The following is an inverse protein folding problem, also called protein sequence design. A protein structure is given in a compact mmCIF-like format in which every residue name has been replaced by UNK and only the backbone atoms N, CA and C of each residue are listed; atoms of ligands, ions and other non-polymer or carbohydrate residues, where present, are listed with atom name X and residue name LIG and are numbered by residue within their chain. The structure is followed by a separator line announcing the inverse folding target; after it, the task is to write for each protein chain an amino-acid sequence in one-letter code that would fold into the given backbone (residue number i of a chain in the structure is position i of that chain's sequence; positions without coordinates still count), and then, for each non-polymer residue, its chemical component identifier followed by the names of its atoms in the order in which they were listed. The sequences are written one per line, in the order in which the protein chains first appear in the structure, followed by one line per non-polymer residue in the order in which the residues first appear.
data_IF_252029474181
#
_entry.id   IF_252029474181
#
_cell.length_a   1.000
_cell.length_b   1.000
_cell.length_c   1.000
_cell.angle_alpha   90.00
_cell.angle_beta   90.00
_cell.angle_gamma   90.00
#
_symmetry.space_group_name_H-M   'P 1'
#
loop_
_entity.id
_entity.type
_entity.pdbx_description
1 polymer ?
#
# COMPACT_ATOMS: atom_id res chain seq x y z
N UNK A 1 10.72 -4.14 7.60
CA UNK A 1 10.04 -3.40 8.97
C UNK A 1 10.01 -3.97 10.17
N UNK A 2 10.35 -3.84 11.14
CA UNK A 2 10.83 -4.90 12.72
C UNK A 2 9.89 -4.20 13.71
N UNK A 3 9.16 -5.01 14.36
CA UNK A 3 8.61 -5.09 15.71
C UNK A 3 9.44 -5.13 17.01
N UNK A 4 9.19 -4.88 17.84
CA UNK A 4 9.96 -4.76 19.18
C UNK A 4 8.65 -4.80 20.06
N UNK A 5 9.00 -6.02 21.10
CA UNK A 5 8.19 -6.16 22.28
C UNK A 5 9.13 -6.09 23.57
N UNK A 6 8.60 -5.31 24.48
CA UNK A 6 8.83 -4.88 25.72
C UNK A 6 8.26 -5.19 26.98
N UNK A 7 8.35 -6.57 27.62
CA UNK A 7 7.85 -7.32 28.52
C UNK A 7 7.97 -6.64 30.05
N UNK A 8 8.10 -6.31 30.68
CA UNK A 8 8.13 -5.79 32.14
C UNK A 8 7.32 -6.26 33.24
N UNK A 9 8.15 -6.70 34.14
CA UNK A 9 7.33 -6.94 35.10
C UNK A 9 7.14 -5.70 36.29
N UNK A 10 6.25 -5.58 36.80
CA UNK A 10 6.04 -4.36 38.08
C UNK A 10 5.41 -5.08 39.18
N UNK A 11 6.12 -4.35 40.13
CA UNK A 11 5.62 -3.93 41.48
C UNK A 11 4.68 -2.72 42.11
N UNK A 12 3.82 -3.08 42.49
CA UNK A 12 3.04 -1.86 43.18
C UNK A 12 3.03 -1.53 44.60
N UNK A 13 4.02 -1.07 45.49
CA UNK A 13 4.19 -1.22 46.89
C UNK A 13 2.80 -0.63 47.52
N UNK A 14 2.28 0.25 46.61
CA UNK A 14 0.86 1.39 47.41
C UNK A 14 0.01 0.37 46.82
N UNK A 15 -0.22 -0.42 46.48
CA UNK A 15 -1.72 -0.69 46.30
C UNK A 15 -2.13 -2.14 47.30
N UNK A 16 -3.09 -1.72 47.56
CA UNK A 16 -3.53 -2.83 48.69
C UNK A 16 -5.07 -3.58 48.20
N UNK A 17 -5.26 -3.44 47.33
CA UNK A 17 -6.59 -3.89 46.01
C UNK A 17 -6.22 -4.21 45.07
N UNK A 18 -6.80 -5.15 44.21
CA UNK A 18 -7.32 -5.21 42.71
C UNK A 18 -7.78 -3.82 42.17
N UNK A 19 -8.68 -3.09 43.14
CA UNK A 19 -9.09 -1.85 42.28
C UNK A 19 -8.09 -0.88 42.21
N UNK A 20 -7.65 -0.78 43.15
CA UNK A 20 -6.88 0.27 43.47
C UNK A 20 -5.14 -0.06 42.74
N UNK A 21 -4.96 -1.54 42.27
CA UNK A 21 -3.62 -1.80 41.27
C UNK A 21 -4.49 -1.32 40.41
N UNK A 22 -6.02 -1.71 38.90
CA UNK A 22 -6.23 -1.24 38.37
C UNK A 22 -6.33 0.27 37.52
N UNK A 23 -6.45 0.59 38.76
CA UNK A 23 -6.37 2.70 38.73
C UNK A 23 -5.00 2.94 39.14
N UNK A 24 -4.27 2.23 39.30
CA UNK A 24 -2.82 3.06 39.34
C UNK A 24 -1.98 2.46 38.00
N UNK A 25 -2.23 1.14 37.68
CA UNK A 25 -1.82 0.49 36.50
C UNK A 25 -2.60 1.30 35.07
N UNK A 26 -4.04 1.80 35.12
CA UNK A 26 -4.26 2.58 34.25
C UNK A 26 -3.99 3.59 33.56
N UNK A 27 -3.31 4.74 34.63
CA UNK A 27 -2.60 5.80 34.37
C UNK A 27 -1.35 5.24 34.02
N UNK A 28 -0.81 4.22 34.37
CA UNK A 28 0.69 4.09 33.89
C UNK A 28 0.66 3.88 32.29
N UNK A 29 -0.44 2.90 32.12
CA UNK A 29 -0.79 2.63 30.81
C UNK A 29 -1.18 3.57 29.73
N UNK A 30 -2.20 4.83 29.96
CA UNK A 30 -2.86 5.62 29.58
C UNK A 30 -1.32 6.95 29.43
N UNK A 31 -0.45 6.93 30.25
CA UNK A 31 0.87 7.68 29.70
C UNK A 31 1.58 7.78 28.88
N UNK A 32 1.88 5.79 28.87
CA UNK A 32 2.79 5.43 27.63
C UNK A 32 1.98 5.31 26.44
N UNK A 33 0.70 4.89 26.24
CA UNK A 33 -0.03 4.90 24.79
C UNK A 33 0.46 6.56 24.29
N UNK A 34 -0.02 7.79 25.23
CA UNK A 34 0.14 9.37 24.98
C UNK A 34 1.10 9.44 24.32
N UNK A 35 2.42 9.21 24.83
CA UNK A 35 3.36 9.93 24.82
C UNK A 35 4.61 9.13 24.33
N UNK A 36 3.88 7.70 23.86
CA UNK A 36 5.35 6.92 22.82
C UNK A 36 4.73 6.40 21.76
N UNK A 37 3.23 6.55 21.17
CA UNK A 37 2.19 5.99 20.65
C UNK A 37 2.67 4.02 20.37
N UNK A 38 2.37 4.17 21.45
CA UNK A 38 2.71 2.28 21.57
C UNK A 38 1.31 1.54 21.74
N UNK A 39 1.14 0.57 21.52
CA UNK A 39 0.59 -0.86 21.97
C UNK A 39 1.00 -1.19 23.26
N UNK A 40 -0.12 -1.20 24.15
CA UNK A 40 0.32 -1.67 25.52
C UNK A 40 -1.00 -2.62 26.06
N UNK A 41 -0.80 -3.76 26.44
CA UNK A 41 -1.03 -4.98 27.23
C UNK A 41 -0.71 -5.84 28.38
N UNK A 42 -1.81 -5.82 29.49
CA UNK A 42 -1.39 -6.32 30.60
C UNK A 42 -1.57 -7.83 30.65
N UNK A 43 -0.78 -8.54 30.50
CA UNK A 43 -0.43 -9.95 30.10
C UNK A 43 -0.41 -10.79 31.16
N UNK A 44 0.50 -10.77 32.61
CA UNK A 44 -0.46 -11.13 33.56
C UNK A 44 -0.03 -10.58 35.05
N UNK A 45 -0.49 -11.69 36.20
CA UNK A 45 -0.48 -10.90 37.38
C UNK A 45 -1.84 -10.19 37.50
N UNK A 46 -2.82 -10.48 36.64
CA UNK A 46 -4.20 -10.35 36.84
C UNK A 46 -4.63 -10.70 38.47
N UNK A 47 -4.49 -11.53 39.16
CA UNK A 47 -4.97 -12.15 40.51
C UNK A 47 -3.87 -11.84 41.54
N UNK A 48 -3.12 -10.86 41.18
CA UNK A 48 -2.26 -10.17 42.54
C UNK A 48 -2.24 -8.77 42.36
N UNK A 49 -2.82 -8.30 43.41
CA UNK A 49 -2.51 -6.72 43.63
C UNK A 49 -1.51 -6.05 44.16
N UNK A 50 -0.31 -6.50 44.00
CA UNK A 50 1.07 -5.80 44.21
C UNK A 50 1.81 -6.12 42.94
N UNK A 51 1.61 -7.19 42.07
CA UNK A 51 2.26 -7.31 40.45
C UNK A 51 1.58 -7.49 39.27
N UNK A 52 1.92 -6.94 38.46
CA UNK A 52 1.79 -6.88 36.90
C UNK A 52 2.67 -7.16 35.94
N UNK A 53 2.43 -7.81 34.77
CA UNK A 53 3.33 -7.40 33.91
C UNK A 53 2.71 -7.07 32.80
N UNK A 54 3.27 -6.23 32.28
CA UNK A 54 2.92 -5.61 30.81
C UNK A 54 3.33 -5.89 29.67
N UNK A 55 3.16 -6.13 28.88
CA UNK A 55 3.54 -6.04 27.31
C UNK A 55 3.21 -4.63 26.73
N UNK A 56 4.60 -4.38 25.99
CA UNK A 56 5.03 -3.08 25.28
C UNK A 56 5.10 -3.34 23.43
N UNK A 57 4.56 -3.11 22.74
CA UNK A 57 4.75 -3.54 21.24
C UNK A 57 4.82 -2.28 20.24
N UNK A 58 5.40 -1.82 19.92
CA UNK A 58 6.30 -0.55 19.13
C UNK A 58 6.49 -1.59 17.45
N UNK A 59 6.39 -0.53 16.02
CA UNK A 59 6.78 -1.13 14.77
C UNK A 59 7.50 0.02 14.64
N UNK A 60 9.16 -0.22 14.11
CA UNK A 60 9.40 0.98 13.28
C UNK A 60 10.42 0.24 11.79
N UNK A 61 10.74 1.58 11.20
CA UNK A 61 11.45 1.11 9.68
C UNK A 61 12.50 0.11 10.01
N UNK A 62 13.82 0.63 10.92
CA UNK A 62 14.92 0.56 11.52
C UNK A 62 15.44 0.25 12.53
N UNK A 63 16.09 -1.02 13.24
CA UNK A 63 16.11 -1.73 14.29
C UNK A 63 16.97 -1.09 15.81
N UNK A 64 17.83 0.28 15.35
CA UNK A 64 18.05 1.24 16.39
C UNK A 64 17.03 2.14 16.89
N UNK A 65 15.75 2.21 15.92
CA UNK A 65 14.53 2.95 16.33
C UNK A 65 13.75 2.07 17.18
N UNK A 66 13.66 0.92 17.18
CA UNK A 66 12.75 0.07 18.12
C UNK A 66 13.67 0.16 19.40
N UNK A 67 14.99 -0.03 19.41
CA UNK A 67 15.80 -0.09 20.72
C UNK A 67 15.73 0.96 21.19
N UNK A 68 15.81 2.45 20.97
CA UNK A 68 15.74 3.98 21.11
C UNK A 68 14.21 3.76 21.98
N UNK A 69 13.38 3.60 21.12
CA UNK A 69 11.99 4.02 21.75
C UNK A 69 11.61 3.09 23.14
N UNK A 70 11.83 1.74 22.95
CA UNK A 70 11.86 0.62 23.80
C UNK A 70 12.76 0.82 25.21
N UNK A 71 13.71 1.95 25.12
CA UNK A 71 14.44 2.22 26.17
C UNK A 71 14.34 3.17 26.68
N UNK A 72 13.73 3.95 25.99
CA UNK A 72 13.13 5.60 27.06
C UNK A 72 11.56 4.86 27.27
N UNK A 73 10.84 4.14 26.85
CA UNK A 73 9.78 3.49 27.91
C UNK A 73 10.04 3.33 28.90
N UNK A 74 11.20 2.05 28.88
CA UNK A 74 12.27 1.15 30.21
C UNK A 74 12.38 2.62 31.32
N UNK A 75 13.41 3.44 30.74
CA UNK A 75 13.23 4.95 31.26
C UNK A 75 12.61 4.99 32.28
N UNK A 76 11.43 5.57 31.36
CA UNK A 76 9.99 6.09 31.69
C UNK A 76 9.03 5.48 32.85
N UNK A 77 9.11 4.01 32.37
CA UNK A 77 8.59 3.36 33.56
C UNK A 77 9.51 3.38 34.76
N UNK A 78 10.78 3.51 35.19
CA UNK A 78 11.57 3.21 35.99
C UNK A 78 11.68 4.55 36.82
N UNK A 79 11.03 5.80 35.99
CA UNK A 79 10.72 7.19 36.65
C UNK A 79 9.17 6.93 37.15
N UNK A 80 8.11 6.32 37.06
CA UNK A 80 6.87 5.99 37.73
C UNK A 80 7.16 6.45 39.25
N UNK A 81 6.61 7.02 39.73
CA UNK A 81 5.93 6.68 41.52
C UNK A 81 4.88 6.06 41.82
N UNK A 82 4.19 5.32 40.67
CA UNK A 82 3.31 4.45 40.73
C UNK A 82 3.56 2.93 40.47
N UNK A 83 4.53 2.93 40.66
CA UNK A 83 4.98 1.48 40.27
C UNK A 83 6.77 1.17 40.32
N UNK A 84 7.27 -0.08 40.31
CA UNK A 84 8.45 -0.39 40.74
C UNK A 84 9.05 -0.95 39.41
N UNK A 85 10.07 -0.97 38.72
CA UNK A 85 9.89 -2.69 37.81
C UNK A 85 11.32 -3.52 38.25
N UNK A 86 10.29 -4.61 38.14
CA UNK A 86 11.24 -5.39 39.11
C UNK A 86 12.09 -6.50 38.28
N UNK A 87 11.81 -6.74 36.82
CA UNK A 87 12.40 -7.24 36.13
C UNK A 87 11.70 -6.77 34.67
N UNK A 88 12.66 -7.33 33.41
CA UNK A 88 11.99 -6.64 31.93
C UNK A 88 12.53 -7.54 31.11
N UNK A 89 12.56 -7.72 30.16
CA UNK A 89 12.93 -8.47 28.59
C UNK A 89 12.42 -8.11 27.37
N UNK A 90 13.26 -7.13 27.13
CA UNK A 90 13.10 -6.70 25.19
C UNK A 90 13.64 -7.60 23.92
N UNK A 91 12.65 -8.16 23.36
CA UNK A 91 12.53 -8.96 22.10
C UNK A 91 12.49 -7.97 21.00
N UNK A 92 13.47 -8.39 19.88
CA UNK A 92 13.08 -7.05 18.83
C UNK A 92 12.94 -8.78 17.74
N UNK A 93 12.17 -8.53 17.05
CA UNK A 93 11.57 -9.41 16.20
C UNK A 93 11.56 -8.65 14.80
N UNK A 94 12.53 -8.93 13.83
CA UNK A 94 12.26 -8.91 12.14
C UNK A 94 11.04 -8.99 11.47
N UNK A 95 9.97 -7.94 11.45
CA UNK A 95 9.14 -8.48 10.45
C UNK A 95 9.32 -8.26 9.07
N UNK A 96 10.74 -9.61 9.21
CA UNK A 96 10.78 -9.50 7.69
C UNK A 96 9.75 -10.67 6.89
N UNK A 97 9.67 -10.89 5.74
CA UNK A 97 9.17 -11.67 5.22
C UNK A 97 8.73 -13.35 5.48
N UNK A 98 8.59 -13.94 6.99
CA UNK A 98 8.71 -15.36 7.00
C UNK A 98 8.08 -15.77 6.24
N UNK A 99 8.07 -16.75 5.47
CA UNK A 99 7.53 -17.58 4.54
C UNK A 99 6.53 -18.54 4.52
N UNK A 100 5.66 -18.76 5.81
CA UNK A 100 4.70 -18.82 6.50
C UNK A 100 3.90 -18.62 6.83
N UNK A 101 2.79 -18.10 5.65
CA UNK A 101 1.36 -18.93 5.31
C UNK A 101 0.27 -17.96 6.60
N UNK A 102 -0.65 -16.78 5.91
CA UNK A 102 -1.81 -16.58 6.24
C UNK A 102 -2.52 -16.50 5.05
N UNK A 103 -1.85 -15.85 3.95
CA UNK A 103 -2.74 -15.98 2.14
C UNK A 103 -1.39 -16.93 1.54
N UNK A 104 -2.16 -17.61 0.61
CA UNK A 104 -1.66 -18.39 -0.71
C UNK A 104 -0.17 -17.07 -0.96
N UNK A 105 1.23 -16.86 -0.93
CA UNK A 105 1.37 -16.02 -1.63
C UNK A 105 1.70 -17.07 -3.16
N UNK A 106 2.04 -16.62 -4.47
CA UNK A 106 2.81 -17.26 -5.46
C UNK A 106 3.73 -17.31 -5.08
N UNK A 107 4.83 -18.34 -5.56
CA UNK A 107 6.07 -18.57 -5.27
C UNK A 107 7.07 -17.18 -5.59
N UNK A 108 7.83 -17.27 -4.69
CA UNK A 108 9.12 -15.89 -5.05
C UNK A 108 10.08 -15.90 -6.65
N UNK A 109 9.11 -14.94 -7.50
CA UNK A 109 9.49 -14.21 -8.72
C UNK A 109 9.21 -13.05 -8.38
N UNK A 110 10.20 -12.22 -9.31
CA UNK A 110 9.79 -10.72 -8.68
C UNK A 110 8.92 -10.11 -8.68
N UNK A 111 8.84 -8.61 -8.16
CA UNK A 111 7.42 -7.73 -8.20
C UNK A 111 6.76 -7.37 -9.80
N UNK A 112 5.94 -8.30 -10.31
CA UNK A 112 6.30 -8.16 -11.88
C UNK A 112 5.06 -6.91 -12.09
N UNK A 113 3.98 -7.24 -11.57
CA UNK A 113 2.47 -6.51 -11.71
C UNK A 113 2.36 -5.45 -10.47
N UNK A 114 2.66 -4.22 -11.07
CA UNK A 114 2.38 -2.85 -9.89
C UNK A 114 1.30 -2.13 -10.70
N UNK A 115 -0.07 -2.09 -9.46
CA UNK A 115 -1.11 -0.98 -10.12
C UNK A 115 -0.91 0.01 -9.02
N UNK A 116 -0.72 1.30 -10.09
CA UNK A 116 -1.30 2.32 -9.16
C UNK A 116 -2.45 3.27 -9.59
N UNK A 117 -2.84 3.61 -8.26
CA UNK A 117 -4.31 4.20 -8.42
C UNK A 117 -3.98 5.64 -7.69
N UNK A 118 -5.30 6.60 -8.50
CA UNK A 118 -5.23 7.85 -7.38
C UNK A 118 -6.71 8.90 -8.27
N UNK A 119 -6.61 9.89 -7.86
CA UNK A 119 -7.34 11.02 -8.00
C UNK A 119 -6.86 11.86 -9.73
N UNK A 120 -7.65 12.45 -10.36
CA UNK A 120 -6.87 13.03 -11.36
C UNK A 120 -5.85 14.08 -10.76
N UNK A 121 -5.12 14.34 -11.02
CA UNK A 121 -3.93 15.25 -11.05
C UNK A 121 -3.35 15.08 -9.73
N UNK A 122 -3.23 13.54 -8.83
CA UNK A 122 -2.46 13.38 -8.11
C UNK A 122 -1.00 12.98 -7.70
N UNK A 123 -0.49 13.06 -8.97
CA UNK A 123 0.50 12.93 -9.44
C UNK A 123 1.05 11.17 -9.52
N UNK A 124 -0.11 10.81 -9.97
CA UNK A 124 0.36 9.16 -10.21
C UNK A 124 1.07 8.57 -11.04
N UNK A 125 0.70 9.13 -12.37
CA UNK A 125 2.34 8.58 -13.50
C UNK A 125 3.62 9.60 -13.52
N UNK A 126 3.93 10.26 -12.33
CA UNK A 126 5.05 10.77 -12.16
C UNK A 126 5.21 9.52 -11.02
N UNK A 127 4.87 9.16 -10.56
CA UNK A 127 5.53 8.65 -9.43
C UNK A 127 5.23 6.58 -10.20
N UNK A 128 3.94 6.18 -10.82
CA UNK A 128 4.53 5.42 -12.14
C UNK A 128 5.96 5.59 -12.74
N UNK A 129 6.28 6.43 -13.39
CA UNK A 129 7.63 6.31 -14.39
C UNK A 129 8.61 6.27 -12.91
N UNK A 130 8.45 6.51 -11.84
CA UNK A 130 9.70 6.91 -10.79
C UNK A 130 10.05 5.25 -10.52
N UNK A 131 9.22 4.11 -10.55
CA UNK A 131 9.20 2.69 -10.54
C UNK A 131 10.27 2.31 -11.60
N UNK A 132 10.29 2.67 -12.73
CA UNK A 132 10.98 2.50 -13.27
C UNK A 132 11.93 3.19 -14.62
N UNK A 133 12.70 4.14 -13.31
CA UNK A 133 14.08 5.24 -13.62
C UNK A 133 15.15 4.13 -13.96
N UNK A 134 15.21 3.46 -13.31
CA UNK A 134 16.05 2.53 -13.09
C UNK A 134 16.66 1.32 -14.30
N UNK A 135 15.33 1.17 -15.06
CA UNK A 135 15.13 0.06 -15.87
C UNK A 135 15.98 0.23 -17.26
N UNK A 136 16.67 -0.49 -18.05
CA UNK A 136 17.35 -0.06 -19.22
C UNK A 136 16.40 0.33 -20.20
N UNK A 137 15.65 -0.39 -20.59
CA UNK A 137 14.56 -0.48 -21.35
C UNK A 137 13.50 -0.63 -20.88
N UNK A 138 12.46 0.31 -21.20
CA UNK A 138 11.18 0.68 -21.23
C UNK A 138 9.97 0.98 -22.27
N UNK A 139 9.11 0.02 -22.04
CA UNK A 139 7.81 0.32 -23.06
C UNK A 139 6.89 1.18 -22.54
N UNK A 140 6.06 2.06 -23.15
CA UNK A 140 5.38 2.73 -22.82
C UNK A 140 3.98 2.72 -23.25
N UNK A 141 2.86 1.76 -23.24
CA UNK A 141 1.52 1.49 -23.61
C UNK A 141 0.37 2.36 -23.56
N UNK A 142 0.55 3.51 -24.14
CA UNK A 142 -0.20 4.89 -23.87
C UNK A 142 -1.50 4.18 -24.65
N UNK A 143 -2.74 4.35 -23.91
CA UNK A 143 -4.08 4.46 -24.28
C UNK A 143 -5.18 5.89 -24.70
N UNK A 144 -4.46 7.18 -24.94
CA UNK A 144 -4.96 7.91 -25.15
C UNK A 144 -5.32 8.00 -26.66
N UNK A 145 -6.18 8.66 -26.72
CA UNK A 145 -6.06 9.59 -28.05
C UNK A 145 -6.40 10.76 -28.15
N UNK A 146 -5.52 11.58 -28.95
CA UNK A 146 -5.57 13.03 -28.94
C UNK A 146 -6.79 13.27 -29.18
N UNK A 147 -7.98 13.87 -28.35
CA UNK A 147 -9.20 14.20 -28.68
C UNK A 147 -9.31 15.93 -29.00
N UNK A 148 -8.03 16.61 -28.18
CA UNK A 148 -8.56 17.87 -27.97
C UNK A 148 -7.01 18.57 -27.69
N UNK A 149 -6.99 20.12 -27.78
CA UNK A 149 -5.53 20.46 -27.32
C UNK A 149 -5.25 20.84 -25.69
N UNK A 150 -5.75 20.90 -25.43
CA UNK A 150 -5.41 20.14 -23.66
C UNK A 150 -4.58 18.94 -23.93
N UNK A 151 -5.34 18.12 -24.02
CA UNK A 151 -5.00 16.70 -24.45
C UNK A 151 -3.88 16.54 -24.66
N UNK A 152 -3.63 17.10 -26.14
CA UNK A 152 -2.28 18.00 -26.74
C UNK A 152 -1.05 18.08 -26.02
N UNK A 153 -0.94 19.18 -25.45
CA UNK A 153 -0.35 19.63 -24.03
C UNK A 153 0.00 18.52 -23.35
N UNK A 154 -0.69 18.56 -22.83
CA UNK A 154 -0.57 17.41 -21.78
C UNK A 154 0.21 16.06 -22.10
N UNK A 155 -0.19 15.47 -23.32
CA UNK A 155 1.15 14.26 -24.35
C UNK A 155 2.17 14.82 -24.58
N UNK A 156 2.46 16.38 -25.00
CA UNK A 156 3.46 17.03 -24.94
C UNK A 156 5.12 17.03 -23.80
N UNK A 157 3.81 17.08 -22.61
CA UNK A 157 4.77 17.46 -21.28
C UNK A 157 4.99 16.02 -21.06
N UNK A 158 4.00 14.99 -21.28
CA UNK A 158 4.30 13.85 -20.71
C UNK A 158 5.53 13.29 -21.83
N UNK A 159 5.53 13.17 -22.99
CA UNK A 159 6.62 12.90 -23.83
C UNK A 159 8.12 13.71 -23.33
N UNK A 160 7.80 14.94 -23.06
CA UNK A 160 9.17 14.85 -22.89
C UNK A 160 9.80 15.44 -21.55
N UNK A 161 9.34 14.77 -20.62
CA UNK A 161 9.81 13.84 -19.12
C UNK A 161 10.14 12.46 -19.32
N UNK A 162 9.66 12.14 -20.58
CA UNK A 162 10.29 10.65 -21.26
C UNK A 162 11.74 10.38 -21.24
N UNK A 163 12.57 9.71 -20.78
CA UNK A 163 14.07 9.03 -21.22
C UNK A 163 14.20 8.93 -22.45
N UNK A 164 14.72 9.06 -22.84
CA UNK A 164 15.10 8.79 -24.85
C UNK A 164 15.11 7.82 -25.03
N UNK A 165 15.40 6.68 -24.14
CA UNK A 165 15.18 5.22 -24.05
C UNK A 165 14.17 4.47 -24.36
N UNK A 166 13.05 5.20 -23.73
CA UNK A 166 11.64 4.87 -23.38
C UNK A 166 10.93 4.38 -24.98
N UNK A 167 10.37 3.20 -25.13
CA UNK A 167 9.25 3.22 -26.42
C UNK A 167 8.22 3.34 -26.78
N UNK A 168 7.47 4.10 -27.21
CA UNK A 168 5.87 4.00 -26.92
C UNK A 168 5.35 3.44 -27.98
N UNK A 169 4.20 2.86 -27.37
CA UNK A 169 3.31 2.13 -28.26
C UNK A 169 1.86 2.88 -28.14
N UNK A 170 1.00 3.25 -28.92
CA UNK A 170 -0.21 3.97 -28.81
C UNK A 170 -1.16 2.70 -29.69
N UNK A 171 -1.68 2.58 -28.41
CA UNK A 171 -3.28 1.89 -28.37
C UNK A 171 -4.35 1.83 -27.74
N UNK A 172 -5.32 2.27 -28.57
CA UNK A 172 -6.80 2.85 -27.70
C UNK A 172 -7.67 1.87 -27.07
N UNK A 173 -7.37 0.97 -27.64
CA UNK A 173 -8.36 -0.29 -27.83
C UNK A 173 -8.06 -1.73 -27.34
N UNK A 174 -6.98 -2.33 -27.96
CA UNK A 174 -6.67 -3.35 -28.14
C UNK A 174 -5.34 -3.94 -27.33
N UNK A 175 -5.36 -3.23 -26.20
CA UNK A 175 -3.93 -3.47 -25.52
C UNK A 175 -3.69 -5.14 -25.47
N UNK A 176 -4.72 -6.25 -25.53
CA UNK A 176 -3.63 -7.11 -25.53
C UNK A 176 -2.95 -8.14 -26.66
N UNK A 177 -3.18 -7.45 -27.84
CA UNK A 177 -2.52 -7.00 -28.94
C UNK A 177 -1.78 -6.65 -28.78
N UNK A 178 -1.31 -5.10 -28.30
CA UNK A 178 -0.64 -4.46 -28.13
C UNK A 178 0.42 -5.57 -27.34
N UNK A 179 0.26 -6.03 -26.14
CA UNK A 179 0.92 -6.23 -25.10
C UNK A 179 2.28 -7.14 -25.62
N UNK A 180 1.76 -8.37 -27.20
CA UNK A 180 2.26 -9.30 -27.55
C UNK A 180 3.69 -8.71 -28.13
N UNK A 181 3.76 -7.57 -28.70
CA UNK A 181 4.36 -6.24 -29.21
C UNK A 181 5.63 -5.91 -27.99
N UNK A 182 5.14 -6.37 -26.88
CA UNK A 182 6.46 -5.89 -26.13
C UNK A 182 6.88 -7.06 -25.52
N UNK A 183 8.37 -7.34 -25.51
CA UNK A 183 9.58 -8.36 -24.92
C UNK A 183 8.74 -8.91 -23.37
N UNK A 184 8.45 -10.02 -23.14
CA UNK A 184 7.82 -10.40 -22.15
C UNK A 184 9.05 -9.87 -21.00
N UNK A 185 10.25 -10.19 -20.91
CA UNK A 185 11.12 -9.69 -20.18
C UNK A 185 11.60 -8.13 -19.54
N UNK A 186 10.75 -7.17 -20.33
CA UNK A 186 11.28 -5.65 -20.43
C UNK A 186 10.01 -5.23 -19.70
N UNK A 187 10.14 -3.78 -18.97
CA UNK A 187 9.66 -2.96 -18.37
C UNK A 187 8.83 -2.36 -19.41
N UNK A 188 7.80 -2.25 -18.27
CA UNK A 188 6.30 -1.76 -19.36
C UNK A 188 5.66 -0.94 -18.39
N UNK A 189 5.16 0.58 -18.97
CA UNK A 189 4.05 1.26 -18.31
C UNK A 189 2.93 1.31 -18.86
N UNK A 190 1.51 1.11 -18.16
CA UNK A 190 0.49 0.76 -18.97
C UNK A 190 -0.20 2.47 -18.66
N UNK A 191 -0.50 3.34 -19.39
CA UNK A 191 -0.93 4.57 -18.81
C UNK A 191 -2.21 4.97 -19.77
N UNK A 192 -3.66 5.34 -19.01
CA UNK A 192 -4.41 4.49 -18.27
C UNK A 192 -5.57 3.81 -18.68
N UNK A 193 -5.70 2.61 -17.64
CA UNK A 193 -7.25 1.48 -17.69
C UNK A 193 -7.95 3.12 -17.67
N UNK A 194 -8.24 3.70 -16.97
CA UNK A 194 -9.48 4.80 -17.07
C UNK A 194 -9.71 5.39 -18.52
N UNK A 195 -8.32 5.82 -19.51
CA UNK A 195 -8.89 6.35 -20.81
C UNK A 195 -9.40 5.18 -21.24
N UNK A 196 -8.46 3.97 -21.08
CA UNK A 196 -8.92 2.27 -22.22
C UNK A 196 -11.02 2.44 -22.35
N UNK A 197 -10.46 2.09 -20.97
CA UNK A 197 -12.26 1.74 -20.62
C UNK A 197 -13.14 3.06 -21.45
N UNK A 198 -12.74 4.19 -21.13
CA UNK A 198 -13.82 5.52 -21.73
C UNK A 198 -13.46 5.07 -23.58
N UNK A 199 -12.03 5.12 -24.04
CA UNK A 199 -12.18 4.60 -25.41
C UNK A 199 -13.48 3.58 -26.39
N UNK A 200 -13.46 2.33 -25.33
CA UNK A 200 -13.95 1.15 -25.95
C UNK A 200 -15.44 1.61 -24.91
N UNK A 201 -16.12 2.34 -24.54
CA UNK A 201 -17.61 2.64 -24.13
C UNK A 201 -17.92 3.58 -25.41
N UNK A 202 -16.88 4.35 -25.45
CA UNK A 202 -16.94 5.64 -26.49
C UNK A 202 -17.31 4.79 -28.47
N UNK A 203 -16.97 3.48 -28.44
CA UNK A 203 -16.73 2.63 -29.64
C UNK A 203 -18.20 2.17 -29.60
N UNK A 204 -19.05 2.01 -28.36
CA UNK A 204 -20.19 1.16 -28.32
C UNK A 204 -19.91 -0.11 -27.92
N UNK A 205 -18.72 -0.62 -27.27
CA UNK A 205 -18.75 -1.99 -26.87
C UNK A 205 -19.47 -2.23 -25.49
N UNK A 206 -20.06 -3.46 -25.62
CA UNK A 206 -20.91 -3.71 -24.04
C UNK A 206 -19.95 -3.76 -22.96
N UNK A 207 -20.25 -3.61 -21.47
CA UNK A 207 -20.29 -3.76 -20.39
C UNK A 207 -19.55 -5.09 -19.83
N UNK A 208 -20.25 -6.05 -20.56
CA UNK A 208 -19.57 -7.37 -20.15
C UNK A 208 -18.37 -7.83 -21.09
N UNK A 209 -18.54 -7.14 -22.20
CA UNK A 209 -17.35 -7.61 -22.97
C UNK A 209 -15.83 -6.41 -22.57
N UNK A 210 -15.67 -5.37 -22.34
CA UNK A 210 -15.20 -4.93 -21.69
C UNK A 210 -14.44 -5.57 -20.32
N UNK A 211 -15.20 -5.84 -19.14
CA UNK A 211 -14.49 -6.97 -18.33
C UNK A 211 -14.22 -8.32 -18.55
N UNK A 212 -14.87 -8.60 -20.22
CA UNK A 212 -14.07 -9.67 -20.52
C UNK A 212 -12.38 -9.53 -20.70
N UNK A 213 -12.56 -8.39 -21.66
CA UNK A 213 -10.77 -7.92 -22.64
C UNK A 213 -10.14 -7.82 -20.51
N UNK A 214 -10.95 -7.05 -19.86
CA UNK A 214 -10.06 -6.46 -19.08
C UNK A 214 -9.68 -7.65 -17.95
N UNK A 215 -10.29 -8.82 -18.19
CA UNK A 215 -9.75 -10.44 -17.28
C UNK A 215 -8.25 -10.85 -18.22
N UNK A 216 -8.74 -10.78 -19.66
CA UNK A 216 -7.55 -11.05 -20.60
C UNK A 216 -6.44 -10.53 -20.77
N UNK A 217 -6.48 -8.94 -20.48
CA UNK A 217 -5.43 -8.26 -19.84
C UNK A 217 -4.21 -8.58 -19.47
N UNK A 218 -5.42 -8.44 -17.52
CA UNK A 218 -4.93 -9.23 -16.68
C UNK A 218 -3.76 -10.36 -16.76
N UNK A 219 -4.71 -11.26 -17.45
CA UNK A 219 -3.97 -12.54 -17.56
C UNK A 219 -2.72 -12.63 -18.13
N UNK A 220 -3.03 -11.69 -19.42
CA UNK A 220 -1.39 -11.81 -20.03
C UNK A 220 -0.40 -10.76 -19.78
N UNK A 221 -0.97 -9.62 -18.57
CA UNK A 221 -0.29 -9.15 -17.85
C UNK A 221 0.61 -9.60 -16.70
N UNK A 222 -0.07 -10.85 -16.20
CA UNK A 222 0.23 -11.70 -15.37
C UNK A 222 1.19 -12.64 -15.80
N UNK A 223 1.49 -13.24 -16.92
CA UNK A 223 2.20 -13.94 -17.80
C UNK A 223 3.80 -13.24 -18.36
N UNK A 224 4.07 -12.24 -17.79
CA UNK A 224 5.31 -11.25 -18.46
C UNK A 224 6.18 -11.41 -17.11
N UNK A 225 7.42 -11.19 -17.22
CA UNK A 225 8.67 -11.37 -16.86
C UNK A 225 9.23 -10.00 -16.19
N UNK A 226 9.14 -8.76 -17.05
CA UNK A 226 9.32 -7.72 -17.10
C UNK A 226 8.17 -6.66 -16.30
N UNK A 227 9.57 -5.99 -15.50
CA UNK A 227 8.27 -5.22 -14.22
C UNK A 227 7.71 -4.33 -15.09
N UNK A 228 6.38 -4.66 -14.75
CA UNK A 228 4.81 -4.06 -15.47
C UNK A 228 4.28 -3.18 -14.48
N UNK A 229 3.99 -1.53 -14.54
CA UNK A 229 3.57 -0.88 -14.27
C UNK A 229 1.91 -0.44 -14.73
N UNK A 230 0.77 -0.40 -13.95
CA UNK A 230 -0.11 -0.35 -14.65
C UNK A 230 -1.01 0.90 -13.95
N UNK A 231 -1.62 2.04 -14.45
CA UNK A 231 -2.10 2.99 -13.91
C UNK A 231 -3.37 2.73 -14.35
N UNK A 232 -4.07 3.52 -13.21
CA UNK A 232 -5.76 3.50 -13.47
C UNK A 232 -5.85 4.92 -12.68
N UNK A 233 -7.26 5.39 -12.66
CA UNK A 233 -7.88 6.38 -12.06
C UNK A 233 -8.89 5.79 -10.61
N UNK A 234 -8.71 6.59 -9.52
CA UNK A 234 -9.70 5.99 -8.21
C UNK A 234 -11.19 7.34 -8.65
N UNK A 235 -12.33 6.65 -9.19
CA UNK A 235 -13.40 7.60 -9.57
C UNK A 235 -14.55 7.44 -8.41
N UNK A 236 -14.59 6.39 -7.39
CA UNK A 236 -15.81 6.18 -7.09
C UNK A 236 -15.90 6.47 -5.74
N UNK A 237 -14.93 7.90 -5.25
CA UNK A 237 -15.15 8.06 -4.14
C UNK A 237 -15.98 9.82 -3.63
N UNK A 238 -16.50 10.03 -5.22
CA UNK A 238 -17.01 11.06 -5.51
C UNK A 238 -18.75 11.03 -5.81
N UNK A 239 -19.44 11.83 -5.74
CA UNK A 239 -21.18 12.16 -6.29
C UNK A 239 -21.05 11.10 -7.32
N UNK A 240 -22.41 10.58 -7.22
CA UNK A 240 -22.69 9.93 -8.45
C UNK A 240 -22.84 10.48 -9.30
N UNK A 241 -22.50 9.83 -10.83
CA UNK A 241 -22.63 11.01 -11.75
C UNK A 241 -23.66 11.20 -12.43
N UNK A 242 -24.70 12.47 -13.30
CA UNK A 242 -25.87 12.29 -13.58
C UNK A 242 -25.96 11.83 -14.81
N UNK A 243 -25.49 11.42 -15.73
CA UNK A 243 -25.43 10.59 -17.03
C UNK A 243 -24.89 9.22 -16.79
N UNK A 244 -25.86 8.72 -17.72
CA UNK A 244 -26.12 6.76 -17.38
C UNK A 244 -24.46 6.48 -17.79
N UNK A 245 -23.98 7.02 -19.05
CA UNK A 245 -22.78 6.50 -19.64
C UNK A 245 -21.73 7.08 -18.44
N UNK A 246 -21.65 7.97 -17.55
CA UNK A 246 -20.83 8.06 -16.37
C UNK A 246 -20.75 7.36 -15.13
N UNK A 247 -22.40 6.74 -14.84
CA UNK A 247 -22.67 5.61 -14.09
C UNK A 247 -21.87 4.50 -14.65
N UNK A 248 -22.36 3.99 -15.75
CA UNK A 248 -21.54 2.57 -16.20
C UNK A 248 -20.47 2.92 -16.41
N UNK A 249 -19.31 3.75 -16.37
CA UNK A 249 -17.93 4.01 -16.37
C UNK A 249 -17.17 4.24 -15.51
N UNK A 250 -18.05 4.52 -13.88
CA UNK A 250 -17.37 4.41 -12.89
C UNK A 250 -17.62 3.23 -12.30
N UNK A 251 -18.66 2.63 -12.54
CA UNK A 251 -18.89 0.93 -12.25
C UNK A 251 -18.40 0.10 -12.83
N UNK A 252 -18.22 0.14 -14.15
CA UNK A 252 -16.77 -0.91 -14.80
C UNK A 252 -15.76 -0.07 -13.90
N UNK A 253 -15.28 0.88 -14.54
CA UNK A 253 -13.58 1.20 -14.01
C UNK A 253 -13.40 0.57 -12.46
N UNK A 254 -14.42 0.78 -11.72
CA UNK A 254 -13.83 0.09 -10.12
C UNK A 254 -14.29 -1.40 -10.33
N UNK A 255 -15.33 -2.19 -11.01
CA UNK A 255 -15.09 -3.55 -11.55
C UNK A 255 -13.55 -4.20 -11.82
N UNK A 256 -12.67 -3.48 -13.03
CA UNK A 256 -11.66 -3.91 -13.30
C UNK A 256 -10.57 -3.69 -12.75
N UNK A 257 -10.52 -2.34 -11.69
CA UNK A 257 -9.15 -1.87 -10.81
C UNK A 257 -9.31 -3.43 -9.79
N UNK A 258 -10.73 -3.41 -9.57
CA UNK A 258 -10.66 -4.75 -8.04
C UNK A 258 -10.08 -5.76 -8.69
N UNK A 259 -10.75 -6.80 -10.30
CA UNK A 259 -9.73 -7.48 -10.37
C UNK A 259 -8.08 -7.34 -10.75
N UNK A 260 -7.88 -6.34 -11.49
CA UNK A 260 -6.02 -6.12 -11.60
C UNK A 260 -5.61 -5.73 -9.76
N UNK A 261 -6.05 -5.02 -8.58
CA UNK A 261 -5.72 -5.28 -7.81
C UNK A 261 -5.87 -6.55 -7.10
N UNK A 262 -6.74 -7.07 -7.49
CA UNK A 262 -6.22 -8.73 -6.98
C UNK A 262 -5.12 -9.61 -7.52
N UNK A 263 -4.79 -9.34 -9.16
CA UNK A 263 -3.78 -10.11 -9.47
C UNK A 263 -2.24 -9.22 -9.54
N UNK A 264 -2.18 -7.99 -8.89
CA UNK A 264 -1.48 -7.62 -9.03
C UNK A 264 -0.50 -7.46 -7.80
N UNK A 265 1.28 -7.57 -7.36
CA UNK A 265 1.45 -8.32 -6.62
C UNK A 265 1.99 -7.10 -5.57
N UNK A 266 1.58 -5.55 -6.00
CA UNK A 266 1.88 -4.36 -5.22
C UNK A 266 0.61 -3.76 -5.69
N UNK A 267 -0.05 -3.16 -4.80
CA UNK A 267 -1.38 -1.83 -5.25
C UNK A 267 -0.67 -0.63 -4.59
N UNK A 268 -0.48 0.82 -4.81
CA UNK A 268 -0.57 2.03 -4.74
C UNK A 268 -1.41 3.38 -5.13
N UNK A 269 -2.33 4.12 -3.90
CA UNK A 269 -2.91 5.05 -3.70
C UNK A 269 -2.43 5.91 -3.71
N UNK A 270 -2.17 6.82 -4.86
CA UNK A 270 -1.42 7.94 -5.12
C UNK A 270 -2.90 9.48 -4.51
N UNK A 271 -1.81 10.38 -3.81
CA UNK A 271 -3.07 11.33 -3.22
C UNK A 271 -1.89 12.60 -2.85
N UNK A 272 -2.11 13.50 -3.39
CA UNK A 272 -1.30 14.61 -3.20
C UNK A 272 0.32 14.64 -3.58
N UNK A 273 0.74 13.44 -4.32
CA UNK A 273 2.12 13.48 -4.70
C UNK A 273 2.81 12.06 -4.01
N UNK A 274 1.75 12.11 -2.56
CA UNK A 274 2.55 10.73 -1.78
C UNK A 274 1.76 9.32 -2.50
N UNK A 275 2.36 8.66 -2.45
CA UNK A 275 2.52 7.02 -2.70
C UNK A 275 2.31 6.66 -1.73
N UNK A 276 1.13 5.93 -1.39
CA UNK A 276 0.32 5.07 -0.14
C UNK A 276 0.85 3.69 -0.53
N UNK A 277 0.96 2.68 -0.27
CA UNK A 277 0.76 1.20 -0.47
C UNK A 277 -0.31 0.81 0.45
N UNK A 278 -1.38 0.32 -0.40
CA UNK A 278 -2.11 -0.41 0.33
C UNK A 278 -2.53 -2.07 -0.04
N UNK A 279 -1.43 -2.39 -1.05
CA UNK A 279 -1.02 -3.46 -0.81
C UNK A 279 0.31 -4.45 -1.06
N UNK A 280 1.26 -4.89 -0.02
CA UNK A 280 2.30 -5.35 -0.22
C UNK A 280 2.86 -6.32 -1.02
#
# INVERSE_FOLDING_TARGET
MQSGVLVVELFLPAASSLKERRQRLRRVVEKLRQRFNVAVAEVDGQNSWQRAVLAVATVAGEEWRLELVLDQILRFLEGCPEVMVSGHRMELHPLGHREDSFFPRAKAGLNHLILVTGGVRSGKSRFAESLLREEPEVFYLATAVITDAEMEERIKAHRSRRPHHWHTLEEPEELVRALEQVPSDRALLLDCLGIWVSNLLVAGRGEKEIEQQARELVAALRQREGRTVVVTNEVGMGLVPTSALGRIYRDLLGNINQILAQAADMVYLVVCGLPMQIKP
#
